data_IF_726823937483
#
_entry.id   IF_726823937483
#
_cell.length_a   1.000
_cell.length_b   1.000
_cell.length_c   1.000
_cell.angle_alpha   90.00
_cell.angle_beta   90.00
_cell.angle_gamma   90.00
#
_symmetry.space_group_name_H-M   'P 1'
#
loop_
_entity.id
_entity.type
_entity.pdbx_description
1 polymer ?
#
# COMPACT_ATOMS: atom_id res chain seq x y z
N UNK A 1 -24.30 4.92 4.23
CA UNK A 1 -23.81 3.39 4.39
C UNK A 1 -22.62 3.67 4.26
N UNK A 2 -21.82 3.45 5.10
CA UNK A 2 -20.36 3.43 5.25
C UNK A 2 -19.77 2.79 3.86
N UNK A 3 -18.66 2.91 3.68
CA UNK A 3 -18.42 1.74 2.58
C UNK A 3 -18.00 1.02 3.13
N UNK A 4 -17.77 -0.71 3.12
CA UNK A 4 -17.11 -1.71 3.48
C UNK A 4 -15.92 -1.71 3.00
N UNK A 5 -14.71 -0.77 3.88
CA UNK A 5 -13.37 -0.69 3.20
C UNK A 5 -12.80 -2.14 3.64
N UNK A 6 -11.52 -2.67 3.15
CA UNK A 6 -11.10 -3.79 2.88
C UNK A 6 -10.40 -4.14 4.35
N UNK A 7 -10.29 -5.39 4.56
CA UNK A 7 -9.81 -5.54 6.14
C UNK A 7 -8.31 -5.51 6.04
N UNK A 8 -7.53 -5.13 7.00
CA UNK A 8 -5.30 -5.65 7.19
C UNK A 8 -5.41 -6.61 6.19
N UNK A 9 -4.49 -6.80 5.27
CA UNK A 9 -3.87 -8.09 4.80
C UNK A 9 -3.53 -9.83 5.70
N UNK A 10 -4.12 -10.62 5.44
CA UNK A 10 -3.20 -11.42 6.22
C UNK A 10 -2.22 -12.11 6.00
N UNK A 11 -0.89 -11.21 6.87
CA UNK A 11 0.15 -11.86 7.02
C UNK A 11 0.62 -13.14 7.63
N UNK A 12 1.24 -13.43 7.21
CA UNK A 12 1.78 -14.90 7.74
C UNK A 12 2.95 -14.63 8.46
N UNK A 13 3.73 -13.84 8.21
CA UNK A 13 5.11 -13.28 8.61
C UNK A 13 6.07 -14.23 7.33
N UNK A 14 5.69 -14.86 6.70
CA UNK A 14 6.55 -14.82 5.60
C UNK A 14 6.41 -14.20 4.67
N UNK A 15 6.04 -12.85 4.25
CA UNK A 15 5.76 -12.08 3.58
C UNK A 15 7.40 -11.06 3.55
N UNK A 16 7.63 -10.95 2.18
CA UNK A 16 8.63 -9.65 2.10
C UNK A 16 9.19 -8.91 2.80
N UNK A 17 7.96 -8.37 3.24
CA UNK A 17 8.17 -6.94 4.32
C UNK A 17 8.27 -7.38 5.24
N UNK A 18 7.89 -8.45 5.73
CA UNK A 18 8.27 -8.99 7.61
C UNK A 18 9.47 -9.75 7.59
N UNK A 19 10.25 -9.84 6.30
CA UNK A 19 11.60 -11.05 6.58
C UNK A 19 12.83 -9.57 7.16
N UNK A 20 13.10 -10.37 8.12
CA UNK A 20 14.05 -9.43 9.24
C UNK A 20 15.41 -8.69 7.87
N UNK A 21 15.75 -9.71 7.12
CA UNK A 21 16.86 -9.53 5.87
C UNK A 21 16.95 -8.71 4.97
N UNK A 22 15.57 -8.22 4.73
CA UNK A 22 15.01 -6.65 3.91
C UNK A 22 15.32 -5.64 4.79
N UNK A 23 16.17 -4.70 4.32
CA UNK A 23 15.90 -3.24 4.86
C UNK A 23 14.35 -2.78 4.85
N UNK A 24 14.15 -2.26 6.13
CA UNK A 24 13.11 -1.93 5.75
C UNK A 24 12.30 -0.33 4.81
N UNK A 25 13.93 0.21 4.50
CA UNK A 25 13.71 1.14 3.87
C UNK A 25 13.64 0.97 2.89
N UNK A 26 13.26 -0.32 2.05
CA UNK A 26 12.84 -0.87 1.00
C UNK A 26 11.68 -0.10 0.60
N UNK A 27 10.96 -0.31 1.84
CA UNK A 27 9.21 -0.05 1.82
C UNK A 27 8.25 1.56 1.23
N UNK A 28 9.43 2.13 2.24
CA UNK A 28 8.93 3.50 2.42
C UNK A 28 9.87 4.70 1.68
N UNK A 29 11.21 4.50 1.41
CA UNK A 29 12.78 5.10 1.10
C UNK A 29 12.36 5.77 -0.39
N UNK A 30 13.65 5.93 -1.25
CA UNK A 30 13.56 6.29 -2.80
C UNK A 30 12.78 5.77 -3.27
N UNK A 31 13.08 6.37 -4.79
CA UNK A 31 12.40 6.01 -5.86
C UNK A 31 13.13 4.34 -6.38
N UNK A 32 14.68 4.24 -6.25
CA UNK A 32 14.95 2.89 -6.53
C UNK A 32 14.66 2.07 -5.34
N UNK A 33 14.47 2.32 -4.31
CA UNK A 33 13.77 1.83 -2.83
C UNK A 33 12.40 0.73 -3.47
N UNK A 34 11.58 1.51 -4.19
CA UNK A 34 10.23 1.65 -4.26
C UNK A 34 10.17 0.74 -5.46
N UNK A 35 11.19 0.63 -6.44
CA UNK A 35 11.54 -0.41 -7.48
C UNK A 35 11.82 -1.75 -7.03
N UNK A 36 12.42 -1.57 -5.89
CA UNK A 36 13.15 -3.12 -5.64
C UNK A 36 11.98 -3.87 -5.05
N UNK A 37 11.41 -3.15 -4.05
CA UNK A 37 10.18 -3.20 -3.27
C UNK A 37 9.04 -4.07 -4.12
N UNK A 38 8.59 -3.60 -5.14
CA UNK A 38 7.63 -3.71 -6.11
C UNK A 38 8.03 -5.40 -6.54
N UNK A 39 9.62 -5.02 -6.71
CA UNK A 39 10.14 -6.82 -7.51
C UNK A 39 9.73 -7.39 -6.36
N UNK A 40 10.04 -7.49 -5.09
CA UNK A 40 9.73 -8.28 -4.34
C UNK A 40 8.67 -8.75 -3.75
N UNK A 41 7.62 -7.64 -4.19
CA UNK A 41 5.83 -7.90 -4.20
C UNK A 41 5.65 -8.98 -4.75
N UNK A 42 5.99 -9.49 -6.00
CA UNK A 42 5.07 -10.25 -6.94
C UNK A 42 4.88 -11.62 -6.63
N UNK A 43 5.84 -12.08 -6.07
CA UNK A 43 5.53 -13.43 -5.45
C UNK A 43 4.61 -13.67 -4.18
N UNK A 44 4.59 -12.41 -3.38
CA UNK A 44 3.67 -12.38 -2.30
C UNK A 44 2.30 -12.64 -2.44
N UNK A 45 2.14 -13.77 -1.69
CA UNK A 45 0.63 -14.52 -1.57
C UNK A 45 -0.39 -13.93 -0.95
N UNK A 46 -0.04 -12.54 0.05
CA UNK A 46 -0.54 -11.59 0.79
C UNK A 46 -1.61 -10.54 -0.65
N UNK A 47 -0.82 -10.16 -1.80
CA UNK A 47 -0.42 -9.47 -2.48
C UNK A 47 -1.78 -8.48 -2.99
N UNK A 48 -2.97 -9.73 -3.24
CA UNK A 48 -4.32 -9.26 -3.70
C UNK A 48 -4.94 -8.14 -2.40
N UNK A 49 -4.98 -9.00 -1.17
CA UNK A 49 -5.39 -8.43 0.08
C UNK A 49 -4.89 -6.99 0.56
N UNK A 50 -3.34 -7.02 0.37
CA UNK A 50 -2.39 -5.56 0.65
C UNK A 50 -2.67 -4.79 -0.50
N UNK A 51 -3.10 -4.69 -1.83
CA UNK A 51 -3.63 -4.06 -2.60
C UNK A 51 -5.09 -3.45 -2.37
N UNK A 52 -5.95 -4.11 -1.79
CA UNK A 52 -7.22 -4.15 -1.71
C UNK A 52 -7.09 -3.34 -0.63
N UNK A 53 -6.56 -3.72 0.34
CA UNK A 53 -6.49 -2.48 1.87
C UNK A 53 -5.61 -1.20 1.48
N UNK A 54 -4.54 -1.00 0.91
CA UNK A 54 -3.69 -0.10 0.78
C UNK A 54 -4.37 0.54 -0.32
N UNK A 55 -5.33 0.77 -1.17
CA UNK A 55 -6.07 1.61 -1.98
C UNK A 55 -7.28 2.18 -1.05
N UNK A 56 -7.91 1.06 0.01
CA UNK A 56 -8.66 1.66 0.60
C UNK A 56 -8.73 2.42 1.78
N UNK A 57 -7.38 2.86 2.10
CA UNK A 57 -7.10 3.58 3.30
C UNK A 57 -5.39 4.09 2.61
N UNK A 58 -5.60 5.04 2.00
CA UNK A 58 -4.23 5.94 1.31
C UNK A 58 -3.85 6.83 2.27
N UNK A 59 -4.38 7.57 3.66
CA UNK A 59 -3.81 7.72 4.84
C UNK A 59 -3.09 6.84 5.59
N UNK A 60 -3.51 5.46 6.17
CA UNK A 60 -2.29 4.97 6.55
C UNK A 60 -1.62 4.39 5.85
N UNK A 61 -1.51 3.85 4.10
CA UNK A 61 -0.45 3.40 3.40
C UNK A 61 0.08 4.66 3.38
N UNK A 62 0.20 5.54 3.27
CA UNK A 62 1.10 6.75 3.31
C UNK A 62 1.55 6.75 1.85
N UNK A 63 3.24 6.83 1.61
CA UNK A 63 3.81 7.22 0.44
C UNK A 63 4.78 5.31 0.45
N UNK A 64 4.60 4.57 1.39
CA UNK A 64 5.57 3.12 1.06
C UNK A 64 4.94 2.17 -0.23
N UNK A 65 5.51 1.36 -0.08
CA UNK A 65 5.17 0.41 -1.53
C UNK A 65 4.38 -0.43 -0.93
N UNK A 66 3.38 -0.49 -1.03
CA UNK A 66 1.94 -1.71 -0.97
C UNK A 66 1.70 -2.91 -2.24
N UNK A 67 1.98 -4.10 -2.30
CA UNK A 67 1.16 -4.90 -3.33
C UNK A 67 1.86 -4.74 -4.55
N UNK A 68 3.58 -4.05 -4.35
CA UNK A 68 4.40 -3.30 -5.46
C UNK A 68 3.80 -2.43 -6.67
N UNK A 69 3.16 -1.37 -5.27
CA UNK A 69 2.44 -0.21 -6.16
C UNK A 69 3.08 1.07 -5.46
N UNK A 70 3.48 1.88 -5.66
CA UNK A 70 3.61 3.19 -5.71
C UNK A 70 2.14 3.97 -5.04
N UNK A 71 2.25 4.93 -3.84
CA UNK A 71 1.23 6.30 -3.66
C UNK A 71 0.68 6.17 -5.23
N UNK A 72 1.18 7.06 -6.05
CA UNK A 72 1.19 7.63 -7.46
C UNK A 72 -0.08 6.35 -8.17
N UNK A 73 0.20 5.32 -8.29
CA UNK A 73 -0.45 4.10 -8.59
C UNK A 73 -1.38 3.92 -7.85
N UNK A 74 -1.54 3.86 -6.41
CA UNK A 74 -2.85 3.26 -5.89
C UNK A 74 -3.72 5.11 -6.15
N UNK A 75 -3.12 5.97 -5.73
CA UNK A 75 -3.97 7.21 -6.33
C UNK A 75 -5.07 6.86 -7.77
N UNK A 76 -4.01 6.66 -9.11
CA UNK A 76 -4.72 6.50 -10.26
C UNK A 76 -5.67 5.07 -9.86
N UNK A 77 -5.44 3.93 -9.27
CA UNK A 77 -6.44 3.03 -9.19
C UNK A 77 -7.70 3.21 -8.18
N UNK A 78 -7.77 4.19 -7.69
CA UNK A 78 -8.85 4.71 -7.26
C UNK A 78 -9.59 5.30 -7.75
N UNK A 79 -9.25 5.93 -8.72
CA UNK A 79 -9.96 6.95 -9.42
C UNK A 79 -10.75 6.14 -10.70
N UNK A 80 -9.76 5.17 -10.85
CA UNK A 80 -10.47 3.94 -11.92
C UNK A 80 -11.20 3.09 -11.26
N UNK A 81 -10.81 2.58 -10.16
CA UNK A 81 -12.53 1.74 -9.36
C UNK A 81 -13.27 2.93 -8.71
N UNK A 82 -13.42 4.01 -9.23
CA UNK A 82 -13.75 5.46 -8.40
C UNK A 82 -14.56 5.50 -7.05
N UNK A 83 -13.38 5.21 -6.25
CA UNK A 83 -13.19 4.77 -4.55
C UNK A 83 -13.08 6.64 -4.27
N UNK A 84 -14.25 7.23 -3.59
CA UNK A 84 -14.30 8.79 -3.38
C UNK A 84 -12.89 8.57 -2.46
N UNK A 85 -11.74 10.06 -2.59
CA UNK A 85 -10.88 10.05 -1.98
C UNK A 85 -11.28 10.94 -0.59
N UNK A 86 -10.84 10.35 0.27
CA UNK A 86 -11.24 11.14 1.80
C UNK A 86 -10.84 12.21 1.48
N UNK A 87 -11.73 13.26 2.30
CA UNK A 87 -11.53 14.99 2.36
C UNK A 87 -10.31 14.98 2.47
N UNK A 88 -9.43 15.51 2.38
CA UNK A 88 -7.96 16.41 2.69
C UNK A 88 -8.71 16.95 4.31
N UNK A 89 -7.92 15.97 5.29
CA UNK A 89 -8.30 16.84 6.84
C UNK A 89 -7.24 18.32 6.81
N UNK A 90 -8.28 19.37 6.60
CA UNK A 90 -7.34 20.67 6.56
C UNK A 90 -6.66 20.94 8.43
N UNK A 91 -5.19 21.00 8.07
CA UNK A 91 -4.57 21.60 9.11
C UNK A 91 -5.17 22.52 10.17
N UNK A 92 -5.66 21.90 11.41
CA UNK A 92 -6.39 22.73 12.01
C UNK A 92 -5.18 23.64 13.04
N UNK A 93 -5.61 24.88 13.02
CA UNK A 93 -4.86 26.13 13.50
C UNK A 93 -4.01 25.89 14.50
#
# INVERSE_FOLDING_TARGET
MSPRLAPWPRLTGREPCQNPDNDPELWSGGDGDHEIASLLCQPCPAREDCLAWAVDHPGPAGDATWAGTTRRQRQQLRREFGIPTAPKEDPTP
#
